data_IF_698959379127
#
_entry.id   IF_698959379127
#
_cell.length_a   1.000
_cell.length_b   1.000
_cell.length_c   1.000
_cell.angle_alpha   90.00
_cell.angle_beta   90.00
_cell.angle_gamma   90.00
#
_symmetry.space_group_name_H-M   'P 1'
#
loop_
_entity.id
_entity.type
_entity.pdbx_description
1 polymer ?
#
# COMPACT_ATOMS: atom_id res chain seq x y z
N UNK A 1 -9.97 45.54 53.06
CA UNK A 1 -10.02 46.68 52.63
C UNK A 1 -11.61 45.95 52.34
N UNK A 2 -12.60 46.02 52.54
CA UNK A 2 -13.85 45.36 51.99
C UNK A 2 -14.82 46.62 51.18
N UNK A 3 -15.06 46.43 50.19
CA UNK A 3 -15.77 46.66 49.20
C UNK A 3 -16.84 45.86 48.34
N UNK A 4 -18.33 46.23 48.84
CA UNK A 4 -19.59 45.67 48.72
C UNK A 4 -20.05 46.25 47.31
N UNK A 5 -20.09 45.61 46.36
CA UNK A 5 -21.11 46.14 44.86
C UNK A 5 -22.69 44.89 45.28
N UNK A 6 -23.65 46.06 44.54
CA UNK A 6 -25.10 45.82 45.08
C UNK A 6 -25.56 44.45 43.79
N UNK A 7 -26.86 43.81 44.27
CA UNK A 7 -27.84 42.80 43.75
C UNK A 7 -28.13 43.74 42.64
N UNK A 8 -28.59 43.53 41.62
CA UNK A 8 -30.15 44.50 40.81
C UNK A 8 -30.30 42.91 39.86
N UNK A 9 -31.95 42.98 40.27
CA UNK A 9 -32.74 42.89 39.08
C UNK A 9 -32.75 41.66 38.25
N UNK A 10 -33.42 40.49 38.41
CA UNK A 10 -34.23 39.59 37.96
C UNK A 10 -35.51 39.88 36.70
N UNK A 11 -34.86 39.45 35.41
CA UNK A 11 -35.63 39.96 34.24
C UNK A 11 -36.21 38.59 33.36
N UNK A 12 -37.20 37.96 33.84
CA UNK A 12 -37.85 37.14 33.10
C UNK A 12 -38.34 37.14 32.12
N UNK A 13 -37.63 37.50 31.05
CA UNK A 13 -37.90 36.98 29.51
C UNK A 13 -38.53 35.41 28.97
N UNK A 14 -39.64 35.46 28.94
CA UNK A 14 -40.13 34.20 28.25
C UNK A 14 -39.34 34.02 26.75
N UNK A 15 -38.98 33.04 27.04
CA UNK A 15 -38.23 32.05 25.56
C UNK A 15 -39.14 31.42 24.87
N UNK A 16 -39.80 32.14 23.33
CA UNK A 16 -40.94 31.44 22.55
C UNK A 16 -39.91 30.18 22.39
N UNK A 17 -40.64 29.52 22.34
CA UNK A 17 -40.96 28.33 21.62
C UNK A 17 -41.12 27.94 20.20
N UNK A 18 -39.77 28.52 19.54
CA UNK A 18 -39.68 28.42 18.14
C UNK A 18 -39.54 26.45 17.96
N UNK A 19 -40.64 26.01 17.50
CA UNK A 19 -40.62 24.32 16.93
C UNK A 19 -40.47 24.46 15.77
N UNK A 20 -39.39 24.54 15.37
CA UNK A 20 -38.49 24.61 14.26
C UNK A 20 -39.34 23.22 13.50
N UNK A 21 -39.82 22.97 12.12
CA UNK A 21 -40.38 21.81 11.12
C UNK A 21 -38.89 21.39 10.79
N UNK A 22 -38.24 20.56 11.09
CA UNK A 22 -37.24 19.55 11.07
C UNK A 22 -37.56 18.14 9.58
N UNK A 23 -38.90 18.53 10.08
CA UNK A 23 -39.77 17.15 9.12
C UNK A 23 -39.98 17.55 7.66
N UNK A 24 -39.25 16.25 6.66
CA UNK A 24 -39.36 16.54 5.27
C UNK A 24 -38.17 17.18 4.50
N UNK A 25 -37.19 16.92 4.95
CA UNK A 25 -35.51 17.27 3.93
C UNK A 25 -35.27 16.02 3.87
N UNK A 26 -35.78 14.66 2.92
CA UNK A 26 -34.93 13.42 2.99
C UNK A 26 -33.48 13.54 3.03
N UNK A 27 -32.93 13.21 3.64
CA UNK A 27 -31.40 12.54 3.30
C UNK A 27 -30.86 13.04 3.13
N UNK A 28 -29.92 13.95 2.45
CA UNK A 28 -28.57 14.36 2.05
C UNK A 28 -27.83 14.12 3.00
N UNK A 29 -27.80 12.52 3.46
CA UNK A 29 -26.28 11.67 4.12
C UNK A 29 -25.25 12.05 3.05
N UNK A 30 -24.85 13.55 2.65
CA UNK A 30 -23.70 13.72 2.37
C UNK A 30 -22.71 13.39 3.34
N UNK A 31 -22.38 11.88 3.01
CA UNK A 31 -20.64 11.77 3.18
C UNK A 31 -19.63 12.22 2.63
N UNK A 32 -18.96 13.61 3.41
CA UNK A 32 -18.25 14.23 3.25
C UNK A 32 -17.07 13.42 2.11
N UNK A 33 -17.03 13.86 1.20
CA UNK A 33 -16.32 13.28 -0.05
C UNK A 33 -14.55 13.08 0.62
N UNK A 34 -14.29 13.21 1.48
CA UNK A 34 -13.04 13.18 2.16
C UNK A 34 -13.20 11.57 2.65
N UNK A 35 -14.58 11.40 3.23
CA UNK A 35 -14.51 9.87 3.75
C UNK A 35 -14.17 8.99 2.95
N UNK A 36 -14.54 8.99 0.96
CA UNK A 36 -13.72 7.15 0.60
C UNK A 36 -12.05 7.25 1.15
N UNK A 37 -11.31 8.39 1.13
CA UNK A 37 -9.97 8.09 1.32
C UNK A 37 -9.15 7.95 2.66
N UNK A 38 -10.23 8.39 3.80
CA UNK A 38 -9.81 7.74 5.13
C UNK A 38 -10.01 6.26 5.28
N UNK A 39 -9.45 5.67 4.46
CA UNK A 39 -9.07 3.97 4.71
C UNK A 39 -8.69 3.45 5.72
N UNK A 40 -8.87 2.46 6.44
CA UNK A 40 -8.42 1.59 7.63
C UNK A 40 -7.08 1.73 6.77
N UNK A 41 -5.90 1.45 7.56
CA UNK A 41 -4.64 0.76 7.53
C UNK A 41 -4.00 -0.18 8.34
N UNK A 42 -4.35 -1.43 7.48
CA UNK A 42 -3.46 -2.62 9.07
C UNK A 42 -1.97 -2.85 8.27
N UNK A 43 -1.26 -2.46 9.14
CA UNK A 43 0.17 -3.00 8.80
C UNK A 43 0.90 -4.28 9.41
N UNK A 44 1.50 -4.48 9.07
CA UNK A 44 1.99 -5.92 9.13
C UNK A 44 2.99 -6.01 11.04
N UNK A 45 2.79 -7.16 11.92
CA UNK A 45 3.64 -6.39 13.25
C UNK A 45 5.09 -6.46 12.67
N UNK A 46 5.54 -5.83 13.66
CA UNK A 46 7.45 -6.23 13.48
C UNK A 46 7.22 -7.28 13.34
N UNK A 47 8.81 -7.16 13.25
CA UNK A 47 9.38 -8.39 13.09
C UNK A 47 9.77 -8.88 14.61
N UNK A 48 9.78 -10.84 14.97
CA UNK A 48 10.16 -10.60 15.91
C UNK A 48 11.76 -10.61 16.21
N UNK A 49 11.88 -10.72 17.76
CA UNK A 49 13.35 -10.41 17.95
C UNK A 49 14.01 -11.55 17.25
N UNK A 50 15.58 -11.48 17.10
CA UNK A 50 15.84 -13.15 16.71
C UNK A 50 16.83 -13.19 17.99
N UNK A 51 15.92 -13.97 18.40
CA UNK A 51 16.34 -15.25 19.53
C UNK A 51 17.54 -16.15 18.68
N UNK A 52 18.65 -16.54 19.65
CA UNK A 52 19.96 -17.18 19.35
C UNK A 52 19.84 -18.71 18.91
N UNK A 53 19.54 -19.26 18.05
CA UNK A 53 19.43 -20.87 17.94
C UNK A 53 17.60 -20.56 17.11
N UNK A 54 17.21 -19.56 16.67
CA UNK A 54 16.03 -19.49 15.75
C UNK A 54 16.30 -19.77 14.23
N UNK A 55 15.81 -20.25 13.81
CA UNK A 55 15.97 -20.53 12.34
C UNK A 55 15.11 -19.24 11.82
N UNK A 56 15.68 -18.76 10.32
CA UNK A 56 15.65 -17.77 9.94
C UNK A 56 14.74 -16.65 10.84
N UNK A 57 15.90 -16.17 11.41
CA UNK A 57 14.89 -14.94 12.24
C UNK A 57 13.85 -15.12 13.32
N UNK A 58 13.36 -16.44 13.75
CA UNK A 58 12.23 -16.33 14.87
C UNK A 58 11.07 -15.84 13.78
N UNK A 59 11.26 -16.11 12.62
CA UNK A 59 9.87 -16.06 11.42
C UNK A 59 9.25 -17.36 11.88
N UNK A 60 7.59 -17.50 12.09
CA UNK A 60 6.96 -18.45 12.16
C UNK A 60 6.54 -19.78 11.22
N UNK A 61 6.34 -20.64 11.35
CA UNK A 61 6.14 -21.66 10.15
C UNK A 61 4.77 -21.13 9.49
N UNK A 62 4.86 -21.05 8.53
CA UNK A 62 3.91 -20.54 7.08
C UNK A 62 2.86 -22.06 7.39
N UNK A 63 1.50 -22.20 7.51
CA UNK A 63 0.72 -23.92 6.77
C UNK A 63 1.33 -23.96 5.69
N UNK A 64 1.10 -25.34 6.00
CA UNK A 64 1.21 -25.80 4.36
C UNK A 64 0.90 -25.85 3.44
N UNK A 65 1.00 -25.20 2.24
CA UNK A 65 0.40 -24.47 1.14
C UNK A 65 1.06 -25.01 -0.30
N UNK A 66 0.65 -24.40 -1.64
CA UNK A 66 0.84 -25.21 -2.84
C UNK A 66 2.24 -24.43 -3.31
N UNK A 67 2.53 -23.22 -2.75
CA UNK A 67 3.44 -22.39 -3.69
C UNK A 67 4.83 -22.82 -2.74
N UNK A 68 5.10 -23.62 -1.79
CA UNK A 68 5.67 -23.90 -1.01
C UNK A 68 6.95 -22.63 0.08
N UNK A 69 5.54 -22.04 0.50
CA UNK A 69 6.11 -20.76 1.64
C UNK A 69 6.56 -21.88 2.96
N UNK A 70 7.19 -21.68 3.38
CA UNK A 70 7.96 -22.15 4.81
C UNK A 70 8.01 -20.93 5.69
N UNK A 71 8.58 -20.02 5.54
CA UNK A 71 8.51 -19.20 6.96
C UNK A 71 8.31 -17.91 6.55
N UNK A 72 7.91 -16.96 7.30
CA UNK A 72 7.51 -15.68 7.09
C UNK A 72 6.31 -14.89 8.54
N UNK A 73 6.32 -13.83 7.85
CA UNK A 73 5.12 -12.94 8.41
C UNK A 73 3.76 -12.58 8.22
N UNK A 74 3.20 -12.92 9.24
CA UNK A 74 1.56 -12.86 8.66
C UNK A 74 0.92 -11.65 9.59
N UNK A 75 -0.13 -10.81 8.76
CA UNK A 75 -0.97 -10.17 9.20
C UNK A 75 -2.11 -10.61 9.13
N UNK A 76 -3.07 -10.82 10.32
CA UNK A 76 -5.05 -10.66 10.50
C UNK A 76 -4.96 -9.64 9.30
N UNK A 77 -6.22 -9.90 8.67
CA UNK A 77 -7.19 -8.76 8.11
C UNK A 77 -8.40 -8.79 8.18
N UNK A 78 -8.99 -10.22 8.38
CA UNK A 78 -10.35 -9.83 9.45
C UNK A 78 -10.40 -11.83 10.06
N UNK A 79 -12.01 -11.81 10.36
CA UNK A 79 -12.02 -12.82 11.18
C UNK A 79 -11.33 -14.28 10.87
N UNK A 80 -11.45 -14.26 9.63
CA UNK A 80 -10.92 -15.75 8.92
C UNK A 80 -9.75 -15.35 7.27
N UNK A 81 -9.22 -14.24 7.35
CA UNK A 81 -8.47 -13.79 6.20
C UNK A 81 -7.22 -13.44 6.64
N UNK A 82 -6.03 -13.94 6.47
CA UNK A 82 -4.89 -13.70 7.03
C UNK A 82 -4.09 -13.63 5.78
N UNK A 83 -2.98 -12.59 5.50
CA UNK A 83 -2.24 -12.22 4.29
C UNK A 83 -0.67 -12.89 5.10
N UNK A 84 -0.07 -13.91 4.39
CA UNK A 84 1.49 -14.02 4.52
C UNK A 84 2.57 -13.17 3.47
N UNK A 85 3.72 -12.66 4.40
CA UNK A 85 4.87 -12.59 3.74
C UNK A 85 5.66 -13.48 3.77
N UNK A 86 5.76 -14.17 2.56
CA UNK A 86 6.43 -15.82 3.28
C UNK A 86 7.88 -15.96 2.19
N UNK A 87 9.05 -16.58 2.61
CA UNK A 87 9.77 -17.26 2.24
C UNK A 87 9.49 -18.82 1.47
N UNK A 88 10.19 -18.83 -0.35
CA UNK A 88 9.31 -19.86 -0.91
C UNK A 88 11.17 -20.95 -0.65
N UNK A 89 11.14 -22.02 -0.20
CA UNK A 89 12.26 -22.76 -0.47
C UNK A 89 12.74 -23.26 -1.71
N UNK A 90 13.91 -22.85 -2.08
CA UNK A 90 14.99 -23.49 -3.20
C UNK A 90 15.25 -24.49 -3.60
N UNK A 91 15.56 -25.23 -2.23
CA UNK A 91 15.88 -26.07 -1.96
C UNK A 91 14.86 -27.36 -2.65
N UNK A 92 13.80 -26.55 -1.93
CA UNK A 92 12.86 -28.33 -2.34
C UNK A 92 12.42 -28.35 -4.09
N UNK A 93 13.08 -26.64 -4.71
CA UNK A 93 12.93 -26.74 -6.30
C UNK A 93 13.85 -27.76 -6.79
N UNK A 94 15.19 -27.97 -5.81
CA UNK A 94 16.57 -28.77 -6.59
C UNK A 94 15.95 -30.00 -6.53
N UNK A 95 15.12 -30.30 -5.54
CA UNK A 95 15.02 -31.85 -5.33
C UNK A 95 14.04 -32.14 -6.35
N UNK A 96 13.66 -31.57 -7.86
CA UNK A 96 12.47 -31.71 -8.84
C UNK A 96 13.93 -31.79 -9.91
N UNK A 97 15.04 -31.19 -9.43
CA UNK A 97 15.85 -31.48 -10.53
C UNK A 97 15.68 -33.18 -11.35
N UNK A 98 14.81 -33.52 -11.99
CA UNK A 98 14.96 -34.73 -12.77
C UNK A 98 16.58 -35.23 -13.04
N UNK A 99 17.11 -36.06 -13.36
CA UNK A 99 18.59 -37.13 -13.73
C UNK A 99 17.48 -36.93 -15.27
N UNK A 100 18.37 -35.72 -16.32
CA UNK A 100 17.96 -36.13 -17.65
C UNK A 100 18.88 -37.60 -18.01
N UNK A 101 18.24 -38.05 -18.80
CA UNK A 101 18.56 -39.14 -19.17
C UNK A 101 19.77 -39.60 -19.82
N UNK A 102 20.13 -38.57 -19.88
CA UNK A 102 22.14 -38.20 -20.63
C UNK A 102 23.61 -37.78 -19.17
N UNK A 103 22.45 -37.34 -17.99
CA UNK A 103 23.30 -37.45 -16.86
C UNK A 103 23.26 -35.52 -16.92
N UNK A 104 23.25 -35.19 -17.68
CA UNK A 104 23.42 -33.91 -17.27
C UNK A 104 22.35 -33.28 -16.64
N UNK A 105 23.05 -32.24 -15.56
CA UNK A 105 22.00 -31.42 -14.38
C UNK A 105 22.06 -30.13 -15.60
N UNK A 106 20.98 -29.80 -16.22
CA UNK A 106 20.08 -28.74 -16.54
C UNK A 106 18.99 -28.37 -16.19
N UNK A 107 19.09 -27.09 -15.63
CA UNK A 107 18.84 -26.24 -14.28
C UNK A 107 17.54 -26.21 -15.20
N UNK A 108 16.33 -26.83 -14.08
CA UNK A 108 14.85 -27.16 -14.50
C UNK A 108 13.85 -26.37 -14.83
N UNK A 109 14.32 -24.89 -15.05
CA UNK A 109 13.84 -23.67 -15.18
C UNK A 109 14.39 -22.96 -16.29
N UNK A 110 15.13 -23.39 -17.28
CA UNK A 110 15.86 -22.58 -18.46
C UNK A 110 14.88 -23.18 -19.54
N UNK A 111 13.67 -22.39 -20.15
CA UNK A 111 13.24 -22.63 -21.64
C UNK A 111 14.52 -22.93 -22.56
N UNK A 112 14.15 -23.73 -23.22
CA UNK A 112 15.10 -23.98 -24.46
C UNK A 112 15.70 -22.61 -25.07
N UNK A 113 15.00 -21.25 -24.54
CA UNK A 113 15.51 -20.67 -25.47
C UNK A 113 16.15 -19.63 -24.37
N UNK A 114 16.51 -19.65 -23.16
CA UNK A 114 17.56 -19.99 -21.77
C UNK A 114 16.06 -18.52 -21.35
N UNK A 115 15.44 -18.46 -21.32
CA UNK A 115 14.58 -17.57 -20.97
C UNK A 115 13.34 -18.10 -19.51
N UNK A 116 13.81 -17.54 -18.68
CA UNK A 116 13.28 -18.14 -17.23
C UNK A 116 11.77 -17.83 -17.34
N UNK A 117 10.71 -18.74 -16.70
CA UNK A 117 9.44 -18.11 -16.71
C UNK A 117 9.08 -17.29 -15.46
N UNK A 118 8.89 -16.75 -15.34
CA UNK A 118 9.08 -15.35 -14.38
C UNK A 118 7.33 -15.63 -13.51
N UNK A 119 6.35 -16.52 -13.79
CA UNK A 119 4.93 -16.45 -13.68
C UNK A 119 5.05 -18.35 -12.83
N UNK A 120 6.26 -19.03 -13.22
CA UNK A 120 6.46 -20.02 -12.78
C UNK A 120 6.59 -19.91 -10.81
N UNK A 121 5.82 -20.41 -9.88
CA UNK A 121 5.91 -19.99 -8.84
C UNK A 121 7.40 -20.72 -8.79
N UNK A 122 8.07 -22.30 -9.34
CA UNK A 122 9.26 -22.71 -9.18
C UNK A 122 10.22 -21.57 -9.35
N UNK A 123 10.17 -20.36 -9.88
CA UNK A 123 11.25 -19.37 -10.15
C UNK A 123 11.46 -18.23 -8.61
N UNK A 124 10.38 -18.65 -8.04
CA UNK A 124 9.68 -17.42 -6.78
C UNK A 124 10.69 -17.73 -5.68
N UNK A 125 11.53 -16.58 -4.73
CA UNK A 125 12.00 -16.76 -3.46
C UNK A 125 11.04 -16.46 -2.05
N UNK A 126 10.41 -15.48 -2.98
CA UNK A 126 9.53 -14.93 -1.51
C UNK A 126 7.78 -14.93 -2.52
N UNK A 127 6.83 -15.14 -1.65
CA UNK A 127 5.45 -14.63 -1.90
C UNK A 127 4.64 -14.06 -0.91
N UNK A 128 3.72 -13.13 -1.35
CA UNK A 128 2.67 -13.11 -0.78
C UNK A 128 1.50 -13.89 -0.79
N UNK A 129 0.89 -14.54 0.49
CA UNK A 129 0.17 -15.52 0.41
C UNK A 129 -1.45 -15.21 1.26
N UNK A 130 -2.39 -15.43 0.41
CA UNK A 130 -3.52 -15.29 1.15
C UNK A 130 -4.38 -16.58 1.70
N UNK A 131 -4.58 -16.62 2.90
CA UNK A 131 -5.23 -18.05 3.72
C UNK A 131 -6.97 -16.77 4.21
N UNK A 132 -7.72 -17.91 3.90
CA UNK A 132 -8.78 -18.09 4.16
C UNK A 132 -9.81 -19.06 5.42
N UNK A 133 -9.83 -18.75 6.47
CA UNK A 133 -10.11 -20.09 7.03
C UNK A 133 -9.14 -21.06 7.15
N UNK A 134 -8.07 -21.14 7.52
CA UNK A 134 -6.77 -21.60 7.35
C UNK A 134 -6.11 -21.71 6.10
N UNK A 135 -6.78 -21.94 4.66
CA UNK A 135 -6.97 -22.70 4.17
C UNK A 135 -5.96 -21.39 2.67
N UNK A 136 -5.29 -22.22 2.62
CA UNK A 136 -4.24 -21.60 1.33
C UNK A 136 -5.72 -21.32 0.26
N UNK A 137 -5.39 -19.49 -0.27
CA UNK A 137 -6.35 -19.68 -1.65
C UNK A 137 -5.75 -19.43 -2.92
N UNK A 138 -4.80 -17.88 -2.66
CA UNK A 138 -4.19 -17.41 -3.73
C UNK A 138 -2.64 -16.92 -3.06
N UNK A 139 -1.69 -17.25 -4.52
CA UNK A 139 -0.51 -16.75 -3.83
C UNK A 139 0.28 -15.66 -5.01
N UNK A 140 1.23 -14.91 -4.46
CA UNK A 140 1.86 -14.32 -5.77
C UNK A 140 3.08 -13.41 -5.48
N UNK A 141 3.99 -13.69 -6.62
CA UNK A 141 5.56 -13.87 -6.47
C UNK A 141 5.61 -12.23 -5.66
N UNK A 142 6.39 -12.25 -5.05
CA UNK A 142 7.00 -11.19 -4.03
C UNK A 142 8.43 -10.65 -4.22
N UNK A 143 8.62 -9.90 -4.04
CA UNK A 143 10.24 -9.11 -4.29
C UNK A 143 10.73 -8.78 -2.77
N UNK A 144 11.38 -9.49 -1.84
CA UNK A 144 12.19 -9.15 -0.66
C UNK A 144 13.51 -8.29 -0.45
N UNK A 145 13.41 -7.16 -0.06
CA UNK A 145 14.90 -6.64 -0.02
C UNK A 145 14.73 -6.51 1.72
N UNK A 146 16.59 -6.77 1.95
CA UNK A 146 16.74 -6.26 2.77
C UNK A 146 16.41 -7.49 4.38
N UNK A 147 15.58 -8.43 4.41
CA UNK A 147 14.81 -9.60 5.02
C UNK A 147 13.66 -8.67 5.57
N UNK A 148 13.16 -7.60 4.84
CA UNK A 148 11.97 -6.63 5.47
C UNK A 148 10.59 -7.12 5.49
N UNK A 149 10.14 -8.53 5.99
CA UNK A 149 8.94 -9.13 5.90
C UNK A 149 7.93 -8.22 6.22
N UNK A 150 8.10 -7.46 7.33
CA UNK A 150 7.60 -6.57 7.68
C UNK A 150 6.84 -4.92 7.29
N UNK A 151 7.61 -5.18 6.31
CA UNK A 151 7.77 -4.15 4.84
C UNK A 151 6.35 -3.79 4.11
N UNK A 152 5.19 -4.21 4.45
CA UNK A 152 3.76 -4.36 3.66
C UNK A 152 2.52 -3.85 4.66
N UNK A 153 1.83 -3.37 3.82
CA UNK A 153 0.55 -2.90 4.92
C UNK A 153 -0.50 -3.35 3.57
N UNK A 154 -1.57 -2.87 4.15
CA UNK A 154 -2.95 -3.15 3.57
C UNK A 154 -3.69 -1.99 4.15
N UNK A 155 -4.48 -1.14 2.37
CA UNK A 155 -5.34 0.11 3.08
C UNK A 155 -6.52 -0.98 2.31
N UNK A 156 -7.78 -0.21 3.16
CA UNK A 156 -9.40 -0.66 3.08
C UNK A 156 -9.42 0.50 2.87
N UNK A 157 -10.03 0.81 1.65
CA UNK A 157 -10.60 1.86 0.58
C UNK A 157 -11.23 2.03 -0.13
N UNK A 158 -12.45 2.70 -0.32
CA UNK A 158 -13.45 2.72 -1.66
C UNK A 158 -12.61 3.28 -3.34
N UNK A 159 -12.52 3.13 -3.49
CA UNK A 159 -11.56 3.05 -4.91
C UNK A 159 -12.45 3.58 -5.96
N UNK A 160 -13.68 3.46 -5.56
CA UNK A 160 -14.81 3.78 -7.11
C UNK A 160 -16.02 4.23 -6.71
N UNK A 161 -16.29 4.56 -5.38
CA UNK A 161 -16.98 5.66 -4.92
C UNK A 161 -18.25 4.77 -4.98
N UNK A 162 -18.36 3.24 -4.94
CA UNK A 162 -19.64 2.46 -3.93
C UNK A 162 -20.17 2.32 -3.29
N UNK A 163 -18.92 2.48 -2.26
CA UNK A 163 -19.53 2.62 -1.07
C UNK A 163 -18.99 0.93 -0.20
N UNK A 164 -18.51 0.17 -0.78
CA UNK A 164 -17.79 -1.15 -0.97
C UNK A 164 -16.03 -0.76 -0.70
N UNK A 165 -15.41 -1.13 0.12
CA UNK A 165 -14.00 -1.01 0.06
C UNK A 165 -12.91 -1.89 -0.27
N UNK A 166 -12.06 -1.55 -1.42
CA UNK A 166 -11.29 -2.43 -1.67
C UNK A 166 -9.96 -2.67 -0.95
N UNK A 167 -9.20 -3.87 -1.31
CA UNK A 167 -8.06 -3.99 0.03
C UNK A 167 -7.09 -3.71 -1.13
N UNK A 168 -5.99 -3.02 -0.68
CA UNK A 168 -4.91 -2.08 -1.81
C UNK A 168 -3.61 -2.85 -0.85
N UNK A 169 -2.94 -3.83 -1.20
CA UNK A 169 -1.82 -4.10 -0.45
C UNK A 169 -0.22 -3.36 -1.18
N UNK A 170 0.25 -3.10 -0.51
CA UNK A 170 1.64 -2.52 -0.27
C UNK A 170 2.39 -2.89 -0.18
N UNK A 171 3.77 -3.30 -0.58
CA UNK A 171 4.99 -3.36 -0.75
C UNK A 171 5.86 -3.15 -0.94
N UNK A 172 6.47 -2.89 -0.18
CA UNK A 172 8.08 -2.52 -0.33
C UNK A 172 9.08 -3.67 -0.78
N UNK A 173 9.73 -3.46 -1.97
CA UNK A 173 10.49 -4.31 -2.66
C UNK A 173 11.91 -3.53 -3.24
N UNK A 174 12.20 -2.59 -3.28
CA UNK A 174 13.41 -2.59 -3.10
C UNK A 174 13.82 -0.67 -2.69
N UNK A 175 15.20 -0.57 -2.45
CA UNK A 175 15.54 1.06 -2.43
C UNK A 175 16.75 1.01 -3.01
N UNK A 176 17.06 1.80 -3.89
CA UNK A 176 17.85 2.43 -5.01
C UNK A 176 19.10 3.03 -4.06
N UNK A 177 20.60 3.10 -4.37
CA UNK A 177 21.79 3.30 -3.72
C UNK A 177 22.05 5.24 -4.35
N UNK A 178 21.38 5.22 -5.15
CA UNK A 178 21.47 6.72 -5.53
C UNK A 178 21.14 7.56 -4.59
N UNK A 179 19.74 7.31 -5.68
CA UNK A 179 18.70 8.70 -4.67
C UNK A 179 18.02 8.13 -3.56
N UNK A 180 18.06 7.42 -3.21
CA UNK A 180 17.67 6.47 -1.60
C UNK A 180 15.69 6.67 -2.05
N UNK A 181 15.66 5.71 -3.19
CA UNK A 181 14.35 5.90 -3.75
C UNK A 181 13.81 4.48 -3.52
N UNK A 182 12.69 4.51 -2.43
CA UNK A 182 11.70 3.19 -2.41
C UNK A 182 11.04 2.69 -3.18
N UNK A 183 11.08 1.42 -3.73
CA UNK A 183 10.96 0.98 -4.85
C UNK A 183 9.71 0.00 -4.20
N UNK A 184 8.16 0.03 -4.80
CA UNK A 184 6.99 -0.98 -4.27
C UNK A 184 6.19 -1.06 -5.29
N UNK A 185 5.76 -2.47 -4.63
CA UNK A 185 4.69 -2.55 -5.16
C UNK A 185 2.98 -3.09 -4.85
N UNK A 186 2.23 -2.53 -5.63
CA UNK A 186 1.03 -2.22 -5.66
C UNK A 186 -0.12 -3.01 -5.92
N UNK A 187 -0.91 -3.71 -4.83
CA UNK A 187 -1.63 -5.01 -5.72
C UNK A 187 -3.21 -4.76 -4.47
N UNK A 188 -4.05 -4.46 -5.87
CA UNK A 188 -5.55 -4.13 -5.68
C UNK A 188 -6.43 -4.79 -5.62
N UNK A 189 -7.25 -5.52 -4.79
CA UNK A 189 -8.37 -6.40 -4.88
C UNK A 189 -9.23 -5.97 -4.51
N UNK A 190 -10.64 -6.88 -5.34
CA UNK A 190 -11.61 -6.35 -4.64
C UNK A 190 -12.04 -6.81 -3.11
N UNK A 191 -13.08 -6.26 -2.17
CA UNK A 191 -13.93 -6.87 -0.96
C UNK A 191 -13.63 -8.66 -1.01
N UNK A 192 -13.82 -9.35 -1.86
CA UNK A 192 -14.11 -10.78 -2.06
C UNK A 192 -12.65 -11.41 -2.43
N UNK A 193 -11.49 -10.67 -2.19
CA UNK A 193 -10.14 -10.79 -2.48
C UNK A 193 -10.13 -11.23 -3.96
N UNK A 194 -10.21 -11.49 -5.31
CA UNK A 194 -9.60 -11.33 -6.79
C UNK A 194 -8.84 -10.28 -7.13
N UNK A 195 -7.72 -10.37 -7.35
CA UNK A 195 -6.93 -9.34 -8.14
C UNK A 195 -7.81 -8.80 -8.71
N UNK A 196 -7.21 -7.41 -8.87
CA UNK A 196 -8.03 -6.14 -9.76
C UNK A 196 -6.62 -5.84 -11.00
N UNK A 197 -5.96 -5.55 -10.20
CA UNK A 197 -4.93 -4.76 -11.18
C UNK A 197 -2.82 -5.20 -9.85
N UNK A 198 -2.22 -4.86 -10.73
CA UNK A 198 -1.15 -4.73 -10.08
C UNK A 198 0.28 -4.06 -10.75
N UNK A 199 0.82 -2.99 -10.13
CA UNK A 199 1.41 -1.74 -10.30
C UNK A 199 2.66 -2.58 -9.60
N UNK A 200 4.04 -2.75 -10.50
CA UNK A 200 5.12 -2.89 -9.76
C UNK A 200 5.87 -1.53 -9.93
N UNK A 201 7.12 -1.48 -9.19
CA UNK A 201 8.37 -0.26 -9.82
C UNK A 201 7.69 0.98 -9.49
N UNK A 202 6.56 0.87 -8.13
CA UNK A 202 6.78 2.73 -7.71
C UNK A 202 7.66 2.90 -6.87
N UNK A 203 7.87 4.64 -7.57
CA UNK A 203 8.87 4.79 -6.70
C UNK A 203 8.46 6.19 -5.55
N UNK A 204 8.67 5.74 -4.82
CA UNK A 204 8.05 6.09 -3.35
C UNK A 204 6.73 5.74 -3.08
N UNK A 205 6.19 5.39 -2.10
CA UNK A 205 4.87 5.35 -1.77
C UNK A 205 5.03 5.66 -0.15
N UNK A 206 3.52 6.17 0.35
CA UNK A 206 2.64 6.46 1.34
C UNK A 206 1.26 6.48 0.72
N UNK A 207 0.91 6.50 2.63
CA UNK A 207 -1.01 6.80 2.46
C UNK A 207 -1.24 7.85 1.56
N UNK A 208 -0.30 9.32 1.66
CA UNK A 208 -0.62 10.50 0.75
C UNK A 208 -1.39 10.24 -0.54
N UNK A 209 -0.32 9.18 -1.34
CA UNK A 209 -0.57 8.60 -3.01
C UNK A 209 -2.39 8.57 -3.13
N UNK A 210 -2.87 8.04 -1.74
CA UNK A 210 -4.27 7.74 -2.03
C UNK A 210 -5.11 9.59 -1.97
N UNK A 211 -6.03 10.49 -2.63
CA UNK A 211 -6.36 11.21 -3.49
C UNK A 211 -8.20 10.95 -3.45
N UNK A 212 -8.76 11.63 -3.11
CA UNK A 212 -10.18 12.43 -3.66
C UNK A 212 -10.73 12.52 -4.71
N UNK A 213 -11.68 11.50 -5.43
CA UNK A 213 -11.65 11.60 -6.44
C UNK A 213 -12.13 13.15 -6.60
N UNK A 214 -12.11 14.08 -8.27
CA UNK A 214 -12.90 15.15 -8.17
C UNK A 214 -14.14 15.20 -8.31
N UNK A 215 -14.86 16.01 -7.95
CA UNK A 215 -16.41 16.07 -7.96
C UNK A 215 -16.97 16.04 -9.54
N UNK A 216 -17.73 15.83 -9.91
CA UNK A 216 -19.06 14.79 -8.63
C UNK A 216 -18.40 13.35 -8.40
N UNK A 217 -17.15 12.64 -9.02
CA UNK A 217 -17.12 11.65 -8.90
C UNK A 217 -16.91 10.93 -7.68
N UNK A 218 -17.85 10.42 -6.76
CA UNK A 218 -16.63 9.38 -5.45
C UNK A 218 -15.36 8.53 -5.53
N UNK A 219 -15.41 7.99 -3.74
CA UNK A 219 -14.32 6.93 -4.53
C UNK A 219 -12.43 8.06 -4.24
N UNK A 220 -11.95 7.13 -4.48
CA UNK A 220 -10.52 7.83 -4.58
C UNK A 220 -9.34 7.52 -5.69
N UNK A 221 -8.61 8.16 -6.13
CA UNK A 221 -7.52 7.66 -6.92
C UNK A 221 -6.35 7.51 -6.41
N UNK A 222 -5.28 6.37 -7.01
CA UNK A 222 -4.03 5.87 -6.18
C UNK A 222 -3.08 6.89 -7.03
N UNK A 223 -2.20 7.35 -6.82
CA UNK A 223 -1.19 7.91 -7.30
C UNK A 223 0.03 7.13 -7.45
N UNK A 224 0.23 6.86 -8.71
CA UNK A 224 1.49 5.76 -9.03
C UNK A 224 2.61 6.56 -9.34
N UNK A 225 3.62 6.90 -8.39
CA UNK A 225 5.25 7.76 -8.72
C UNK A 225 6.07 6.94 -9.54
N UNK A 226 6.46 7.74 -10.19
CA UNK A 226 8.09 7.76 -11.10
C UNK A 226 9.04 8.67 -10.85
N UNK A 227 9.92 8.86 -11.30
CA UNK A 227 10.75 9.54 -11.52
C UNK A 227 12.12 9.82 -13.07
N UNK A 228 10.81 10.68 -13.18
CA UNK A 228 10.44 11.23 -14.81
C UNK A 228 12.06 12.28 -15.30
N UNK A 229 12.04 12.24 -16.07
CA UNK A 229 13.14 13.70 -17.13
C UNK A 229 12.40 14.67 -16.64
N UNK A 230 13.02 16.20 -16.34
CA UNK A 230 12.71 17.05 -16.38
C UNK A 230 13.45 18.45 -17.10
N UNK A 231 12.68 19.14 -18.15
CA UNK A 231 13.10 20.33 -18.98
C UNK A 231 12.70 21.25 -18.65
N UNK A 232 11.26 21.38 -17.53
CA UNK A 232 10.83 22.81 -17.35
C UNK A 232 11.47 23.92 -16.74
N UNK A 233 12.99 23.92 -16.37
CA UNK A 233 13.35 24.62 -16.33
C UNK A 233 14.51 25.38 -17.58
N UNK A 234 14.72 24.75 -18.83
CA UNK A 234 15.86 24.62 -19.75
C UNK A 234 16.93 23.98 -19.04
N UNK A 235 16.94 23.30 -18.21
CA UNK A 235 17.83 22.38 -17.67
C UNK A 235 17.59 20.81 -17.25
N UNK A 236 18.26 20.50 -17.96
CA UNK A 236 18.40 18.31 -18.04
C UNK A 236 18.18 18.60 -15.84
N UNK A 237 17.19 17.30 -15.93
CA UNK A 237 17.19 17.15 -13.90
C UNK A 237 15.94 15.83 -14.34
N UNK A 238 15.43 15.83 -12.78
CA UNK A 238 14.46 14.60 -13.27
C UNK A 238 13.61 15.30 -12.18
N UNK A 239 12.19 14.63 -11.81
CA UNK A 239 11.13 14.76 -11.06
C UNK A 239 10.33 13.74 -10.38
N UNK A 240 10.18 14.07 -9.22
CA UNK A 240 8.88 13.02 -8.63
C UNK A 240 7.93 13.46 -9.76
N UNK A 241 6.73 12.29 -10.26
CA UNK A 241 5.75 12.89 -11.20
C UNK A 241 5.09 11.09 -10.23
N UNK A 242 3.63 11.97 -9.98
CA UNK A 242 2.75 10.98 -9.83
C UNK A 242 1.40 11.04 -10.69
N UNK A 243 1.12 9.89 -11.30
CA UNK A 243 0.05 9.49 -11.97
C UNK A 243 -0.99 9.01 -11.52
N UNK A 244 -2.28 9.26 -11.61
CA UNK A 244 -3.28 9.28 -10.60
C UNK A 244 -4.17 7.67 -12.00
N UNK A 245 -4.13 6.46 -11.07
CA UNK A 245 -5.00 5.81 -11.28
C UNK A 245 -6.50 5.34 -10.82
N UNK A 246 -7.67 5.66 -11.41
CA UNK A 246 -8.91 4.96 -10.73
C UNK A 246 -9.62 4.07 -10.67
N UNK A 247 -9.94 2.79 -9.46
CA UNK A 247 -11.03 1.84 -10.21
C UNK A 247 -12.04 2.35 -11.26
N UNK A 248 -12.39 1.50 -12.26
CA UNK A 248 -13.56 2.02 -13.31
C UNK A 248 -13.90 0.19 -13.77
N UNK A 249 -14.87 -0.18 -13.88
CA UNK A 249 -15.31 -1.40 -14.10
C UNK A 249 -14.49 -2.63 -13.92
N UNK A 250 -14.10 -2.54 -12.95
CA UNK A 250 -13.65 -3.53 -12.01
C UNK A 250 -11.65 -3.67 -12.17
N UNK A 251 -11.30 -2.59 -13.19
CA UNK A 251 -9.93 -2.26 -13.66
C UNK A 251 -9.16 -1.14 -13.54
N UNK A 252 -8.19 -0.85 -12.95
CA UNK A 252 -7.49 0.06 -12.81
C UNK A 252 -7.04 0.73 -14.18
N UNK A 253 -7.56 2.21 -14.39
CA UNK A 253 -7.35 3.20 -15.61
C UNK A 253 -7.11 4.37 -14.82
N UNK A 254 -5.85 4.99 -16.36
CA UNK A 254 -6.02 6.31 -15.82
C UNK A 254 -6.73 7.45 -15.76
N UNK A 255 -6.49 7.91 -14.42
CA UNK A 255 -7.60 8.93 -14.23
C UNK A 255 -7.35 10.33 -14.97
N UNK A 256 -8.04 10.34 -15.96
CA UNK A 256 -8.10 11.54 -17.11
C UNK A 256 -8.41 12.92 -16.79
N UNK A 257 -9.43 12.82 -15.99
CA UNK A 257 -9.74 13.95 -15.11
C UNK A 257 -8.88 14.66 -14.22
N UNK A 258 -7.73 13.78 -14.01
CA UNK A 258 -6.42 14.51 -12.97
C UNK A 258 -5.70 14.96 -13.71
N UNK A 259 -5.00 15.83 -13.85
CA UNK A 259 -3.39 15.82 -14.36
C UNK A 259 -2.21 15.40 -13.46
N UNK A 260 -1.12 15.00 -14.00
CA UNK A 260 -0.11 14.88 -13.17
C UNK A 260 0.49 15.45 -12.76
N UNK A 261 0.62 15.01 -11.18
CA UNK A 261 1.23 16.24 -10.09
C UNK A 261 2.66 16.08 -10.02
N UNK A 262 3.73 16.84 -10.19
CA UNK A 262 5.03 16.54 -10.52
C UNK A 262 6.12 17.77 -9.35
N UNK A 263 6.81 17.06 -9.54
CA UNK A 263 7.75 18.04 -8.57
C UNK A 263 9.70 18.04 -8.69
N UNK A 264 10.02 18.81 -9.66
CA UNK A 264 11.54 18.91 -9.58
C UNK A 264 12.52 18.52 -8.39
N UNK A 265 13.34 17.28 -8.67
CA UNK A 265 13.98 17.48 -7.69
C UNK A 265 15.19 18.47 -7.61
N UNK A 266 15.10 19.17 -6.55
CA UNK A 266 15.93 19.90 -6.00
C UNK A 266 17.13 19.72 -4.85
N UNK A 267 18.11 20.16 -4.50
CA UNK A 267 18.20 20.35 -3.09
C UNK A 267 17.83 20.71 -2.02
N UNK A 268 16.13 21.44 -2.18
CA UNK A 268 15.12 21.67 -1.19
C UNK A 268 14.27 20.55 -1.48
N UNK A 269 13.92 19.91 -1.85
CA UNK A 269 12.96 18.81 -1.86
C UNK A 269 14.05 17.56 -1.38
N UNK A 270 15.34 17.36 -1.88
CA UNK A 270 16.14 16.15 -1.21
C UNK A 270 15.99 16.30 -0.01
N UNK A 271 16.19 17.40 0.66
CA UNK A 271 16.40 17.47 2.35
C UNK A 271 14.83 17.68 3.19
N UNK A 272 13.95 17.85 2.11
CA UNK A 272 12.52 17.50 2.76
C UNK A 272 12.29 15.91 2.88
N UNK A 273 12.45 15.19 1.51
CA UNK A 273 12.48 13.70 1.76
C UNK A 273 13.88 12.93 3.09
N UNK A 274 14.48 13.54 3.04
CA UNK A 274 15.58 13.06 4.09
C UNK A 274 15.04 13.29 5.25
N UNK A 275 14.80 14.00 5.50
CA UNK A 275 14.48 14.80 6.88
C UNK A 275 13.44 14.02 7.37
N UNK A 276 11.82 13.28 6.60
CA UNK A 276 11.22 12.94 6.24
C UNK A 276 11.33 11.47 7.10
N UNK A 277 12.45 10.78 6.56
CA UNK A 277 13.26 9.25 6.97
C UNK A 277 14.12 9.35 7.88
N UNK A 278 14.46 10.40 8.08
CA UNK A 278 15.28 10.76 9.27
C UNK A 278 14.89 10.89 10.48
N UNK A 279 13.41 11.32 10.90
CA UNK A 279 12.43 11.60 11.68
C UNK A 279 11.97 9.89 12.23
N UNK A 280 11.98 8.89 11.30
CA UNK A 280 11.61 7.30 11.41
C UNK A 280 12.42 6.84 11.02
N UNK A 281 13.45 6.18 11.28
CA UNK A 281 14.00 4.77 10.27
C UNK A 281 13.52 3.92 9.68
N UNK A 282 12.46 3.08 10.91
CA UNK A 282 11.83 2.13 10.03
C UNK A 282 10.93 2.67 9.29
N UNK A 283 10.69 3.71 9.02
CA UNK A 283 9.46 3.99 8.05
C UNK A 283 9.86 4.16 6.61
N UNK A 284 9.42 2.87 6.06
CA UNK A 284 9.59 3.06 4.27
C UNK A 284 8.67 4.30 3.48
N UNK A 285 7.74 4.51 3.45
CA UNK A 285 6.75 5.21 3.39
C UNK A 285 7.11 6.82 3.12
N UNK A 286 6.73 7.26 1.62
CA UNK A 286 7.02 8.55 1.80
C UNK A 286 5.64 9.40 2.30
N UNK A 287 5.79 10.68 2.50
CA UNK A 287 4.84 11.94 2.38
C UNK A 287 4.57 12.29 0.68
N UNK A 288 4.06 11.30 0.23
CA UNK A 288 3.60 11.72 -1.42
C UNK A 288 2.74 12.86 -1.42
N UNK A 289 1.88 13.23 -0.49
CA UNK A 289 0.75 14.69 -1.05
C UNK A 289 1.81 15.60 -0.43
N UNK A 290 2.22 15.90 0.98
CA UNK A 290 3.15 17.23 0.82
C UNK A 290 4.74 17.22 -0.05
N UNK A 291 4.80 16.22 -0.42
CA UNK A 291 6.16 16.19 -1.54
C UNK A 291 5.90 16.61 -2.99
N UNK A 292 4.32 16.45 -3.48
CA UNK A 292 3.91 17.17 -4.45
C UNK A 292 3.37 18.41 -4.51
N UNK A 293 2.51 18.34 -3.18
CA UNK A 293 1.62 19.66 -3.34
C UNK A 293 2.41 20.57 -2.60
N UNK A 294 3.63 20.93 -2.39
CA UNK A 294 4.89 22.59 -1.85
C UNK A 294 5.15 23.27 -2.95
N UNK A 295 4.48 23.69 -3.33
CA UNK A 295 4.93 25.61 -4.04
C UNK A 295 5.34 26.62 -2.78
#
# INVERSE_FOLDING_TARGET
MNTSFPRTASRTRRLVACAILSALLPGFAGAAPWAACAGEVLRAPPLPERTEGARFGGLPEVPSNPVGCLFGLSMQVDADTVLWRCMIDSELQEAAVWESEDGSAEPPYARDDGRVDEQDPRNWSYALLLLRNGQPVQAWRDSLMGGRYDAFALHRVDLDGDGVRENLVTLWNAQGNGLGVNHWTLRVFSDDWRLLDSRAGVADWGPGALRAAPAPRGGCDIGVTSWVEDRSTGRDGIALEARFLRLQDGRLVEAADRPPERRRYTFGFQNQRTAWFDADPDRLEGDIAGWLGGD
#
